data_IF_752921588939
#
_entry.id   IF_752921588939
#
_cell.length_a   1.000
_cell.length_b   1.000
_cell.length_c   1.000
_cell.angle_alpha   90.00
_cell.angle_beta   90.00
_cell.angle_gamma   90.00
#
_symmetry.space_group_name_H-M   'P 1'
#
loop_
_entity.id
_entity.type
_entity.pdbx_description
1 polymer ?
#
# COMPACT_ATOMS: atom_id res chain seq x y z
N UNK A 1 13.16 -5.71 10.59
CA UNK A 1 13.71 -5.05 9.24
C UNK A 1 15.18 -5.58 9.07
N UNK A 2 15.44 -4.76 9.62
CA UNK A 2 17.18 -4.72 9.59
C UNK A 2 18.21 -6.24 9.40
N UNK A 3 17.18 -7.29 10.06
CA UNK A 3 17.67 -8.64 10.42
C UNK A 3 17.37 -9.32 9.36
N UNK A 4 16.26 -9.32 9.28
CA UNK A 4 15.81 -10.39 8.21
C UNK A 4 15.68 -9.84 6.99
N UNK A 5 16.37 -8.39 6.59
CA UNK A 5 16.90 -8.31 5.26
C UNK A 5 15.88 -8.12 4.32
N UNK A 6 14.59 -8.03 4.16
CA UNK A 6 13.64 -8.11 3.01
C UNK A 6 14.01 -7.39 1.74
N UNK A 7 13.65 -8.16 0.29
CA UNK A 7 13.88 -7.53 -0.63
C UNK A 7 12.45 -6.82 -1.16
N UNK A 8 11.35 -6.66 -0.55
CA UNK A 8 10.42 -6.04 -0.76
C UNK A 8 9.80 -5.96 0.55
N UNK A 9 8.68 -4.62 0.82
CA UNK A 9 7.41 -4.64 2.23
C UNK A 9 6.08 -4.54 1.29
N UNK A 10 5.50 -5.75 1.71
CA UNK A 10 3.79 -5.90 0.94
C UNK A 10 2.96 -5.65 1.87
N UNK A 11 1.97 -4.84 2.30
CA UNK A 11 1.09 -5.04 2.98
C UNK A 11 -0.35 -4.17 2.19
N UNK A 12 -1.57 -4.97 2.81
CA UNK A 12 -2.95 -4.79 2.39
C UNK A 12 -3.77 -4.03 3.79
N UNK A 13 -2.96 -2.96 4.11
CA UNK A 13 -4.10 -1.89 5.27
C UNK A 13 -4.24 -1.73 6.47
N UNK A 14 -3.52 -2.62 7.62
CA UNK A 14 -3.71 -2.64 8.44
C UNK A 14 -3.43 -1.10 9.04
N UNK A 15 -3.86 -0.65 10.15
CA UNK A 15 -2.97 0.58 10.64
C UNK A 15 -1.57 0.43 11.30
N UNK A 16 -1.10 -1.10 11.80
CA UNK A 16 0.48 -1.53 12.24
C UNK A 16 1.31 -1.18 10.49
N UNK A 17 0.76 -1.10 9.46
CA UNK A 17 1.62 -1.07 8.42
C UNK A 17 2.13 0.13 8.60
N UNK A 18 1.56 1.13 8.98
CA UNK A 18 2.73 2.48 8.72
C UNK A 18 3.67 2.55 9.46
N UNK A 19 4.01 2.28 10.21
CA UNK A 19 5.57 2.41 11.37
C UNK A 19 6.64 1.55 10.18
N UNK A 20 6.18 0.16 9.31
CA UNK A 20 7.03 -0.57 8.75
C UNK A 20 6.91 0.41 7.53
N UNK A 21 5.94 1.07 6.96
CA UNK A 21 6.21 1.63 5.69
C UNK A 21 7.10 2.53 5.60
N UNK A 22 7.08 3.34 7.13
CA UNK A 22 8.16 4.85 7.00
C UNK A 22 9.67 3.99 7.18
N UNK A 23 10.01 2.99 8.25
CA UNK A 23 10.79 2.38 8.46
C UNK A 23 11.61 1.72 7.01
N UNK A 24 10.82 0.70 6.10
CA UNK A 24 10.99 0.22 4.77
C UNK A 24 11.65 1.40 3.89
N UNK A 25 11.13 2.83 3.82
CA UNK A 25 11.49 3.85 2.95
C UNK A 25 13.00 4.07 3.13
N UNK A 26 13.17 4.30 5.03
CA UNK A 26 13.94 4.69 5.61
C UNK A 26 15.49 3.49 5.04
N UNK A 27 15.01 2.35 4.76
CA UNK A 27 16.29 1.26 4.87
C UNK A 27 16.16 1.11 2.90
N UNK A 28 15.44 1.75 2.32
CA UNK A 28 15.60 1.69 0.73
C UNK A 28 14.76 0.76 0.35
N UNK A 29 14.07 -0.20 1.23
CA UNK A 29 12.99 -1.30 0.69
C UNK A 29 12.46 -0.90 -0.07
N UNK A 30 12.08 -1.63 -1.59
CA UNK A 30 11.16 -1.51 -2.45
C UNK A 30 9.19 -1.72 -1.85
N UNK A 31 8.23 -0.62 -1.67
CA UNK A 31 7.54 -0.75 -0.93
C UNK A 31 5.95 -0.86 -1.62
N UNK A 32 5.69 -1.67 -1.06
CA UNK A 32 4.13 -2.32 -2.16
C UNK A 32 3.07 -2.10 -1.40
N UNK A 33 2.20 -1.29 -1.71
CA UNK A 33 1.00 -1.04 -0.86
C UNK A 33 -0.49 -1.75 -1.35
N UNK A 34 -1.32 -2.48 -1.03
CA UNK A 34 -2.37 -2.49 -1.48
C UNK A 34 -3.33 -2.04 -0.93
N UNK A 35 -4.54 -1.83 -1.47
CA UNK A 35 -5.46 -0.77 -0.78
C UNK A 35 -6.71 -1.96 -0.65
N UNK A 36 -7.59 -1.39 0.60
CA UNK A 36 -8.09 -2.48 1.55
C UNK A 36 -9.34 -2.66 0.51
N UNK A 37 -9.99 -3.80 0.56
CA UNK A 37 -11.09 -4.54 -0.23
C UNK A 37 -12.49 -4.06 0.18
N UNK A 38 -12.86 -3.20 1.39
CA UNK A 38 -13.89 -2.76 2.26
C UNK A 38 -14.16 -1.10 1.39
N UNK A 39 -13.29 -0.09 1.42
CA UNK A 39 -13.05 0.81 0.82
C UNK A 39 -12.73 1.15 -0.59
N UNK A 40 -14.15 1.35 -1.32
CA UNK A 40 -14.26 1.53 -2.95
C UNK A 40 -13.86 3.28 -2.86
N UNK A 41 -15.21 3.72 -2.20
CA UNK A 41 -15.69 4.92 -2.70
C UNK A 41 -14.16 5.86 -1.86
N UNK A 42 -13.83 5.51 -0.79
CA UNK A 42 -13.21 6.63 0.01
C UNK A 42 -11.70 5.61 0.19
N UNK A 43 -10.25 6.57 0.64
CA UNK A 43 -9.15 6.35 0.58
C UNK A 43 -9.04 5.50 2.60
N UNK A 44 -8.60 4.51 2.79
CA UNK A 44 -8.55 4.30 4.04
C UNK A 44 -7.39 4.63 4.75
N UNK A 45 -7.47 5.27 5.95
CA UNK A 45 -6.18 6.25 6.87
C UNK A 45 -5.19 5.82 6.54
N UNK A 46 -4.71 4.27 6.57
CA UNK A 46 -3.48 3.95 6.76
C UNK A 46 -3.10 4.37 4.83
N UNK A 47 -3.75 3.90 3.77
CA UNK A 47 -3.22 4.17 2.72
C UNK A 47 -3.07 5.50 1.79
N UNK A 48 -4.25 6.61 2.97
CA UNK A 48 -3.86 7.91 2.53
C UNK A 48 -2.13 8.25 3.44
N UNK A 49 -1.69 7.77 4.68
CA UNK A 49 -0.63 7.83 4.62
C UNK A 49 0.90 7.13 4.32
N UNK A 50 0.44 6.01 3.42
CA UNK A 50 1.64 5.19 3.03
C UNK A 50 1.79 5.19 1.70
N UNK A 51 0.51 5.24 0.89
CA UNK A 51 0.23 5.43 -0.79
C UNK A 51 1.65 6.57 -0.78
N UNK A 52 1.55 7.97 -0.54
CA UNK A 52 2.72 8.73 -0.94
C UNK A 52 4.26 7.95 -0.63
N UNK A 53 4.14 7.23 0.21
CA UNK A 53 5.58 6.97 0.70
C UNK A 53 5.81 5.26 -0.90
N UNK A 54 4.77 4.21 -0.97
CA UNK A 54 4.95 3.56 -1.89
C UNK A 54 5.32 3.60 -2.99
N UNK A 55 6.29 2.11 -3.57
CA UNK A 55 6.79 2.92 -5.18
C UNK A 55 5.66 2.00 -5.68
N UNK A 56 4.84 1.28 -5.48
CA UNK A 56 3.45 0.60 -6.16
C UNK A 56 2.11 0.69 -5.25
N UNK A 57 1.37 1.29 -5.80
CA UNK A 57 -0.18 0.82 -5.07
C UNK A 57 -0.92 -0.07 -6.19
N UNK A 58 -1.54 -0.89 -5.52
CA UNK A 58 -2.09 -1.99 -5.95
C UNK A 58 -3.70 -1.69 -5.68
N UNK A 59 -4.81 -1.46 -6.85
CA UNK A 59 -6.29 -1.61 -6.32
C UNK A 59 -6.93 -2.37 -6.93
N UNK A 60 -7.50 -2.90 -5.72
CA UNK A 60 -8.67 -4.06 -5.67
C UNK A 60 -9.97 -3.67 -6.18
N UNK A 61 -10.45 -2.36 -6.69
CA UNK A 61 -11.58 -1.46 -7.46
C UNK A 61 -11.45 -0.56 -8.43
N UNK A 62 -11.49 -0.39 -9.49
CA UNK A 62 -11.67 0.23 -10.53
C UNK A 62 -11.51 2.11 -10.22
N UNK A 63 -12.71 1.87 -9.55
CA UNK A 63 -12.93 2.97 -9.18
C UNK A 63 -12.12 3.95 -7.46
N UNK A 64 -11.41 2.93 -7.25
CA UNK A 64 -10.24 3.29 -6.01
C UNK A 64 -9.18 4.65 -7.30
N UNK A 65 -9.58 4.19 -8.59
CA UNK A 65 -8.52 5.06 -8.66
C UNK A 65 -8.98 6.65 -9.05
N UNK A 66 -10.07 6.63 -8.58
CA UNK A 66 -10.19 8.20 -7.95
C UNK A 66 -9.29 8.69 -7.28
N UNK A 67 -9.31 8.17 -5.99
CA UNK A 67 -8.40 8.34 -5.08
C UNK A 67 -6.36 7.96 -5.44
N UNK A 68 -6.18 7.29 -6.37
CA UNK A 68 -4.83 6.55 -6.51
C UNK A 68 -4.78 6.35 -7.86
N UNK A 69 -4.34 7.81 -8.55
CA UNK A 69 -4.50 7.83 -10.29
C UNK A 69 -3.60 7.03 -10.75
N UNK A 70 -2.57 6.87 -10.59
CA UNK A 70 -1.32 6.62 -10.33
C UNK A 70 -1.17 4.47 -10.03
N UNK A 71 -2.37 4.17 -9.11
CA UNK A 71 -2.61 2.85 -8.58
C UNK A 71 -2.85 1.82 -9.67
N UNK A 72 -2.18 0.52 -9.80
CA UNK A 72 -2.73 -0.47 -10.88
C UNK A 72 -3.33 -1.32 -10.54
N UNK A 73 -4.77 -1.17 -10.90
CA UNK A 73 -5.65 -1.80 -10.45
C UNK A 73 -5.42 -3.34 -11.44
N UNK A 74 -5.47 -4.46 -10.30
CA UNK A 74 -5.30 -5.76 -10.51
C UNK A 74 -6.74 -6.70 -10.42
N UNK A 75 -7.88 -6.20 -9.43
CA UNK A 75 -8.89 -6.68 -9.39
C UNK A 75 -9.26 -7.30 -8.00
N UNK A 76 -9.93 -8.07 -8.15
CA UNK A 76 -10.06 -8.45 -6.93
C UNK A 76 -10.08 -9.99 -6.85
N UNK A 77 -9.61 -10.65 -5.22
CA UNK A 77 -9.20 -11.83 -5.00
C UNK A 77 -10.47 -12.84 -4.97
N UNK A 78 -11.33 -13.51 -5.70
CA UNK A 78 -12.51 -14.09 -5.25
C UNK A 78 -12.56 -15.34 -5.11
#
# INVERSE_FOLDING_TARGET
LSREGPEVLISNGAGVAVPFFYWGKFLNIPLVFIEVYDRIDTPSVTGQLVAPLADRVILQWEEQREHYPEGTFMGTIR
#
